data_IF_400820188467
#
_entry.id   IF_400820188467
#
_cell.length_a   1.000
_cell.length_b   1.000
_cell.length_c   1.000
_cell.angle_alpha   90.00
_cell.angle_beta   90.00
_cell.angle_gamma   90.00
#
_symmetry.space_group_name_H-M   'P 1'
#
loop_
_entity.id
_entity.type
_entity.pdbx_description
1 polymer ?
#
# COMPACT_ATOMS: atom_id res chain seq x y z
N UNK A 1 80.96 31.22 -24.20
CA UNK A 1 79.95 31.97 -24.73
C UNK A 1 78.72 31.25 -25.34
N UNK A 2 77.52 31.09 -24.45
CA UNK A 2 76.83 30.25 -24.91
C UNK A 2 75.45 30.32 -25.35
N UNK A 3 75.59 31.65 -26.18
CA UNK A 3 74.36 31.95 -26.59
C UNK A 3 74.74 33.17 -27.71
N UNK A 4 73.85 33.05 -28.83
CA UNK A 4 74.43 34.32 -30.14
C UNK A 4 73.05 34.58 -30.32
N UNK A 5 72.83 36.02 -30.99
CA UNK A 5 71.59 36.83 -31.56
C UNK A 5 72.14 36.49 -33.18
N UNK A 6 70.99 35.79 -33.57
CA UNK A 6 70.80 35.55 -35.12
C UNK A 6 69.56 36.32 -35.31
N UNK A 7 69.65 37.41 -36.58
CA UNK A 7 68.84 38.01 -37.58
C UNK A 7 68.57 36.82 -38.62
N UNK A 8 67.67 36.20 -37.91
CA UNK A 8 66.17 35.62 -38.80
C UNK A 8 64.76 35.93 -39.34
N UNK A 9 64.77 36.09 -40.93
CA UNK A 9 63.54 36.49 -40.84
C UNK A 9 62.73 35.15 -42.06
N UNK A 10 61.41 35.21 -41.20
CA UNK A 10 60.83 34.00 -41.72
C UNK A 10 59.43 34.71 -42.48
N UNK A 11 59.22 34.29 -43.57
CA UNK A 11 58.03 34.25 -44.40
C UNK A 11 56.95 32.97 -44.35
N UNK A 12 55.58 33.37 -44.15
CA UNK A 12 54.88 31.80 -43.63
C UNK A 12 53.73 32.71 -43.92
N UNK A 13 52.57 31.75 -44.45
CA UNK A 13 51.69 32.16 -44.08
C UNK A 13 50.84 31.46 -42.98
N UNK A 14 50.50 32.78 -41.72
CA UNK A 14 49.96 32.57 -40.54
C UNK A 14 48.34 32.52 -40.77
N UNK A 15 47.61 31.52 -40.18
CA UNK A 15 46.29 31.29 -39.74
C UNK A 15 45.82 32.85 -38.72
N UNK A 16 45.28 33.70 -40.07
CA UNK A 16 44.99 35.12 -39.69
C UNK A 16 44.15 35.07 -38.77
N UNK A 17 43.08 33.57 -38.28
CA UNK A 17 42.10 33.72 -36.94
C UNK A 17 42.88 33.65 -35.58
N UNK A 18 43.66 33.54 -35.62
CA UNK A 18 43.92 33.82 -34.31
C UNK A 18 44.76 35.15 -33.59
N UNK A 19 44.99 35.52 -34.99
CA UNK A 19 45.43 37.03 -34.98
C UNK A 19 44.39 37.83 -34.56
N UNK A 20 43.67 37.32 -34.95
CA UNK A 20 41.70 37.98 -34.94
C UNK A 20 41.46 38.35 -33.00
N UNK A 21 41.66 36.79 -32.81
CA UNK A 21 41.51 36.35 -31.62
C UNK A 21 42.42 37.30 -30.31
N UNK A 22 43.70 37.29 -30.97
CA UNK A 22 44.43 37.92 -30.24
C UNK A 22 44.21 39.82 -29.81
N UNK A 23 43.76 40.44 -31.30
CA UNK A 23 43.39 41.58 -31.17
C UNK A 23 42.15 42.01 -30.31
N UNK A 24 41.06 41.02 -30.73
CA UNK A 24 39.71 40.73 -29.79
C UNK A 24 39.90 40.95 -28.45
N UNK A 25 41.30 40.18 -28.16
CA UNK A 25 41.59 39.53 -26.09
C UNK A 25 42.20 41.68 -26.01
N UNK A 26 42.86 41.75 -25.91
CA UNK A 26 44.10 42.83 -26.10
C UNK A 26 42.76 44.04 -26.48
N UNK A 27 41.74 44.61 -27.30
CA UNK A 27 41.09 45.47 -27.19
C UNK A 27 39.86 45.45 -26.10
N UNK A 28 39.45 44.03 -25.43
CA UNK A 28 38.50 43.70 -24.46
C UNK A 28 39.10 43.66 -23.07
N UNK A 29 40.63 44.15 -23.31
CA UNK A 29 41.43 43.61 -21.46
C UNK A 29 40.89 43.68 -20.59
N UNK A 30 39.98 45.00 -20.69
CA UNK A 30 39.88 45.62 -18.81
C UNK A 30 38.57 45.15 -18.78
N UNK A 31 37.35 44.57 -19.74
CA UNK A 31 36.33 44.49 -19.37
C UNK A 31 36.19 42.92 -19.08
N UNK A 32 37.11 42.00 -19.98
CA UNK A 32 37.90 40.31 -19.56
C UNK A 32 37.76 40.30 -18.27
N UNK A 33 39.21 41.10 -17.52
CA UNK A 33 39.17 41.20 -16.28
C UNK A 33 38.50 41.29 -15.28
N UNK A 34 37.45 42.28 -15.43
CA UNK A 34 36.35 42.42 -14.82
C UNK A 34 35.53 41.45 -14.70
N UNK A 35 35.59 40.36 -15.61
CA UNK A 35 34.73 39.34 -15.73
C UNK A 35 34.51 38.31 -14.62
N UNK A 36 33.39 38.25 -13.97
CA UNK A 36 33.30 37.31 -12.90
C UNK A 36 34.20 35.40 -12.70
N UNK A 37 33.95 34.99 -13.39
CA UNK A 37 34.51 33.92 -14.01
C UNK A 37 35.82 33.99 -14.33
N UNK A 38 36.45 34.91 -15.02
CA UNK A 38 37.81 35.15 -15.00
C UNK A 38 38.52 35.70 -13.99
N UNK A 39 37.71 36.26 -12.78
CA UNK A 39 38.55 36.42 -11.43
C UNK A 39 38.56 35.36 -10.69
N UNK A 40 37.22 34.37 -10.75
CA UNK A 40 37.22 33.44 -10.23
C UNK A 40 38.15 32.30 -10.52
N UNK A 41 38.58 32.08 -11.81
CA UNK A 41 39.76 31.58 -12.50
C UNK A 41 40.99 32.03 -11.83
N UNK A 42 41.43 32.78 -12.00
CA UNK A 42 42.96 34.10 -11.03
C UNK A 42 42.29 33.46 -9.43
N UNK A 43 41.45 33.07 -8.88
CA UNK A 43 41.84 32.40 -7.47
C UNK A 43 40.64 33.59 -6.84
N UNK A 44 39.98 34.55 -6.93
CA UNK A 44 39.05 35.45 -6.69
C UNK A 44 37.51 34.59 -6.63
N UNK A 45 37.55 33.59 -5.87
CA UNK A 45 36.64 32.33 -5.79
C UNK A 45 34.77 33.21 -4.91
N UNK A 46 34.75 34.50 -4.22
CA UNK A 46 34.10 35.63 -4.28
C UNK A 46 33.19 36.02 -4.92
N UNK A 47 33.69 35.84 -6.67
CA UNK A 47 33.24 37.12 -7.53
C UNK A 47 32.15 36.01 -8.38
N UNK A 48 32.23 34.57 -7.63
CA UNK A 48 31.06 33.83 -8.37
C UNK A 48 29.90 33.24 -7.10
N UNK A 49 30.21 34.05 -6.09
CA UNK A 49 29.27 33.99 -4.99
C UNK A 49 27.46 34.12 -5.54
N UNK A 50 26.92 33.37 -5.27
CA UNK A 50 25.73 33.35 -5.92
C UNK A 50 24.57 33.08 -4.34
N UNK A 51 23.88 34.01 -3.61
CA UNK A 51 23.22 33.54 -2.48
C UNK A 51 22.07 33.11 -2.84
N UNK A 52 21.51 32.94 -3.95
CA UNK A 52 20.27 31.86 -4.52
C UNK A 52 20.46 30.32 -3.92
N UNK A 53 19.36 30.26 -3.30
CA UNK A 53 19.45 28.85 -2.33
C UNK A 53 19.03 28.24 -3.80
N UNK A 54 19.40 27.29 -4.10
CA UNK A 54 19.20 26.11 -5.35
C UNK A 54 18.72 24.49 -4.50
N UNK A 55 17.23 24.02 -5.06
CA UNK A 55 16.50 22.95 -4.59
C UNK A 55 17.54 21.86 -4.13
N UNK A 56 17.64 21.00 -3.78
CA UNK A 56 17.88 19.67 -3.58
C UNK A 56 17.61 18.65 -4.71
N UNK A 57 18.46 17.51 -4.75
CA UNK A 57 17.55 16.49 -5.48
C UNK A 57 16.17 15.76 -5.16
N UNK A 58 16.54 16.38 -3.26
CA UNK A 58 14.87 15.69 -2.76
C UNK A 58 14.23 16.97 -2.45
N UNK A 59 14.26 17.85 -2.84
CA UNK A 59 13.61 18.94 -2.62
C UNK A 59 13.06 19.34 -4.13
N UNK A 60 13.69 18.79 -5.54
CA UNK A 60 12.85 19.44 -6.47
C UNK A 60 11.25 19.37 -6.50
N UNK A 61 10.45 18.41 -6.26
CA UNK A 61 9.88 17.99 -6.50
C UNK A 61 8.20 19.23 -5.17
N UNK A 62 9.32 19.71 -4.28
CA UNK A 62 8.40 20.40 -3.60
C UNK A 62 8.74 21.52 -3.97
N UNK A 63 9.87 22.67 -4.40
CA UNK A 63 10.22 23.82 -4.74
C UNK A 63 9.99 24.09 -6.39
N UNK A 64 10.29 22.77 -7.31
CA UNK A 64 9.89 23.25 -8.68
C UNK A 64 8.66 23.08 -8.94
N UNK A 65 8.04 23.95 -9.46
CA UNK A 65 6.45 23.33 -10.05
C UNK A 65 6.91 23.03 -11.71
N UNK A 66 5.49 22.27 -11.98
CA UNK A 66 5.76 21.59 -13.46
C UNK A 66 5.25 22.72 -14.14
N UNK A 67 4.31 23.61 -13.69
CA UNK A 67 4.29 24.98 -14.63
C UNK A 67 5.65 25.95 -14.92
N UNK A 68 6.61 26.03 -14.51
CA UNK A 68 7.61 26.70 -14.15
C UNK A 68 8.67 25.65 -15.18
N UNK A 69 8.46 24.09 -15.89
CA UNK A 69 9.12 23.52 -16.54
C UNK A 69 9.39 23.66 -17.67
N UNK A 70 10.06 23.22 -18.53
CA UNK A 70 10.45 23.71 -19.70
C UNK A 70 11.12 22.67 -20.93
N UNK A 71 11.62 21.84 -19.38
CA UNK A 71 12.56 20.73 -20.10
C UNK A 71 11.77 19.75 -21.47
N UNK A 72 13.13 19.25 -22.36
CA UNK A 72 12.59 18.81 -23.67
C UNK A 72 12.55 17.26 -23.83
N UNK A 73 13.62 17.03 -22.96
CA UNK A 73 14.18 15.54 -22.70
C UNK A 73 13.91 15.38 -21.42
N UNK A 74 14.22 13.84 -20.86
CA UNK A 74 14.08 13.22 -19.63
C UNK A 74 15.30 13.97 -19.12
N UNK A 75 15.30 13.89 -18.11
CA UNK A 75 16.10 14.42 -16.61
C UNK A 75 16.36 14.25 -15.28
N UNK A 76 17.36 13.20 -14.84
CA UNK A 76 17.49 12.20 -13.41
C UNK A 76 17.47 13.72 -12.77
N UNK A 77 17.41 13.34 -11.48
CA UNK A 77 17.47 14.05 -10.39
C UNK A 77 18.65 15.23 -10.45
N UNK A 78 19.88 14.30 -10.51
CA UNK A 78 21.08 15.23 -10.81
C UNK A 78 21.46 15.86 -11.93
N UNK A 79 20.81 15.92 -13.01
CA UNK A 79 21.11 16.67 -14.16
C UNK A 79 19.68 17.95 -14.04
N UNK A 80 18.74 17.32 -13.09
CA UNK A 80 17.48 18.63 -12.51
C UNK A 80 18.04 19.79 -12.38
N UNK A 81 19.44 19.34 -11.14
CA UNK A 81 20.03 20.49 -10.16
C UNK A 81 20.42 21.11 -11.32
N UNK A 82 21.25 20.54 -12.12
CA UNK A 82 21.94 21.47 -13.06
C UNK A 82 21.71 22.04 -13.81
N UNK A 83 20.19 21.44 -14.15
CA UNK A 83 19.35 22.57 -15.32
C UNK A 83 18.67 23.96 -13.90
N UNK A 84 18.57 23.32 -12.88
CA UNK A 84 17.68 24.59 -12.20
C UNK A 84 19.14 25.57 -11.85
N UNK A 85 20.35 24.99 -11.50
CA UNK A 85 21.29 26.15 -11.73
C UNK A 85 21.86 26.71 -12.47
N UNK A 86 21.62 25.98 -13.83
CA UNK A 86 21.54 27.29 -15.19
C UNK A 86 20.14 28.27 -14.87
N UNK A 87 19.12 27.90 -15.24
CA UNK A 87 17.79 28.83 -14.16
C UNK A 87 17.90 30.09 -13.40
N UNK A 88 18.67 29.53 -12.26
CA UNK A 88 18.96 30.33 -11.41
C UNK A 88 20.06 31.32 -11.79
N UNK A 89 20.91 31.25 -12.75
CA UNK A 89 21.94 31.77 -13.59
C UNK A 89 23.16 31.68 -12.94
N UNK A 90 23.63 30.43 -12.06
CA UNK A 90 24.66 30.19 -11.90
C UNK A 90 25.65 30.07 -12.77
N UNK A 91 27.06 29.81 -12.35
CA UNK A 91 27.80 29.61 -13.40
C UNK A 91 28.58 28.17 -12.61
N UNK A 92 28.71 26.89 -13.35
CA UNK A 92 28.76 25.78 -12.85
C UNK A 92 29.69 24.95 -13.83
N UNK A 93 30.65 23.76 -13.70
CA UNK A 93 31.26 22.99 -14.33
C UNK A 93 30.02 21.48 -14.03
N UNK A 94 29.35 21.25 -15.28
CA UNK A 94 29.06 20.08 -15.68
C UNK A 94 29.88 19.00 -15.97
N UNK A 95 29.84 17.98 -14.69
CA UNK A 95 30.78 16.68 -15.06
C UNK A 95 30.03 15.03 -14.91
N UNK A 96 30.47 14.50 -15.59
CA UNK A 96 30.37 13.61 -15.65
C UNK A 96 30.52 11.88 -16.69
N UNK A 97 30.81 10.70 -16.24
CA UNK A 97 31.05 9.99 -17.12
C UNK A 97 30.79 9.73 -18.76
N UNK A 98 31.51 9.21 -19.70
CA UNK A 98 30.48 9.23 -21.06
C UNK A 98 29.61 8.18 -20.91
N UNK A 99 28.70 8.73 -21.66
CA UNK A 99 26.98 8.31 -21.80
C UNK A 99 26.13 8.87 -20.74
N UNK A 100 26.48 9.69 -19.83
CA UNK A 100 25.65 10.17 -18.60
C UNK A 100 24.37 11.15 -18.81
N UNK A 101 24.34 11.36 -20.39
CA UNK A 101 23.11 12.42 -21.14
C UNK A 101 23.92 13.29 -20.70
N UNK A 102 24.91 14.15 -20.04
CA UNK A 102 25.86 15.43 -20.71
C UNK A 102 25.04 16.50 -21.72
N UNK A 103 24.81 15.68 -23.16
CA UNK A 103 24.35 16.64 -24.26
C UNK A 103 23.02 16.85 -23.96
N UNK A 104 22.32 16.18 -23.10
CA UNK A 104 20.85 16.12 -22.95
C UNK A 104 20.29 16.79 -22.59
N UNK A 105 21.33 17.30 -20.51
CA UNK A 105 21.06 17.98 -19.88
C UNK A 105 21.54 19.42 -20.45
N UNK A 106 22.32 19.56 -21.50
CA UNK A 106 22.54 21.42 -22.11
C UNK A 106 21.86 21.67 -22.78
N UNK A 107 20.92 20.26 -23.67
CA UNK A 107 19.57 20.89 -24.71
C UNK A 107 18.41 21.08 -23.70
N UNK A 108 18.46 20.48 -22.47
CA UNK A 108 17.01 20.86 -21.43
C UNK A 108 17.54 22.27 -21.12
N UNK A 109 18.69 22.86 -20.45
CA UNK A 109 19.49 23.85 -20.40
C UNK A 109 18.92 25.24 -21.16
N UNK A 110 18.99 25.02 -22.69
CA UNK A 110 18.69 25.51 -23.56
C UNK A 110 17.57 25.79 -24.10
N UNK A 111 16.76 24.90 -24.15
CA UNK A 111 15.12 24.37 -24.20
C UNK A 111 14.33 26.02 -22.81
N UNK A 112 15.03 25.36 -21.42
CA UNK A 112 14.45 26.35 -20.15
C UNK A 112 14.84 27.88 -20.32
N UNK A 113 15.91 28.40 -21.21
CA UNK A 113 16.35 29.20 -21.20
C UNK A 113 15.50 30.12 -22.70
N UNK A 114 16.09 29.47 -23.89
CA UNK A 114 14.42 29.86 -24.61
C UNK A 114 12.91 30.07 -24.12
N UNK A 115 12.71 29.18 -23.20
CA UNK A 115 11.15 29.75 -22.86
C UNK A 115 11.14 30.90 -21.75
N UNK A 116 12.41 31.42 -21.48
CA UNK A 116 12.23 32.52 -20.45
C UNK A 116 12.45 34.08 -21.38
N UNK A 117 12.73 33.68 -23.01
CA UNK A 117 12.91 34.72 -24.16
C UNK A 117 14.69 35.18 -23.69
N UNK A 118 15.55 34.06 -23.45
CA UNK A 118 16.70 34.26 -23.46
C UNK A 118 17.55 34.14 -24.39
N UNK A 119 18.68 34.63 -24.66
CA UNK A 119 19.71 34.05 -26.23
C UNK A 119 20.78 32.92 -25.72
N UNK A 120 21.30 31.86 -25.92
CA UNK A 120 21.63 30.95 -25.69
C UNK A 120 23.19 31.00 -26.84
N UNK A 121 24.74 31.46 -26.55
CA UNK A 121 25.67 31.22 -27.03
C UNK A 121 26.30 29.88 -26.80
N UNK A 122 25.77 28.58 -27.63
CA UNK A 122 27.06 27.29 -27.37
C UNK A 122 28.07 27.35 -28.22
N UNK A 123 29.29 26.88 -27.40
CA UNK A 123 30.26 27.13 -27.95
C UNK A 123 31.00 25.97 -27.80
N UNK A 124 31.67 25.45 -28.20
CA UNK A 124 32.77 24.01 -28.26
C UNK A 124 33.62 23.98 -29.15
N UNK A 125 34.46 23.14 -29.43
CA UNK A 125 36.08 23.05 -29.71
C UNK A 125 35.82 21.61 -31.10
N UNK A 126 34.91 21.32 -30.75
CA UNK A 126 34.49 19.81 -31.69
C UNK A 126 32.99 20.40 -32.18
N UNK A 127 33.35 20.26 -33.47
CA UNK A 127 32.08 20.04 -34.40
C UNK A 127 30.58 19.31 -34.16
N UNK A 128 31.29 18.12 -33.90
CA UNK A 128 30.66 16.84 -33.37
C UNK A 128 29.28 17.15 -32.35
N UNK A 129 30.03 18.18 -31.04
CA UNK A 129 29.13 18.30 -29.87
C UNK A 129 28.30 19.14 -29.50
N UNK A 130 28.64 19.98 -31.06
CA UNK A 130 27.48 21.22 -31.43
C UNK A 130 26.69 20.59 -32.40
N UNK A 131 26.78 19.43 -33.03
CA UNK A 131 25.66 18.90 -33.83
C UNK A 131 25.14 17.99 -33.28
N UNK A 132 25.41 17.19 -31.85
CA UNK A 132 24.97 16.16 -31.23
C UNK A 132 23.74 17.59 -30.38
N UNK A 133 23.50 18.02 -29.67
CA UNK A 133 22.67 18.95 -29.01
C UNK A 133 21.88 19.30 -30.30
N UNK A 134 22.06 19.93 -31.43
CA UNK A 134 21.45 20.38 -32.12
C UNK A 134 20.29 19.59 -32.83
N UNK A 135 20.87 18.57 -33.13
CA UNK A 135 20.22 17.49 -33.64
C UNK A 135 19.28 16.97 -32.69
N UNK A 136 19.32 17.02 -31.22
CA UNK A 136 18.49 16.80 -29.98
C UNK A 136 17.38 17.92 -29.93
N UNK A 137 18.08 19.16 -30.30
CA UNK A 137 16.50 20.19 -30.13
C UNK A 137 15.87 20.22 -31.41
N UNK A 138 16.58 19.70 -32.79
CA UNK A 138 15.75 20.16 -33.73
C UNK A 138 14.56 18.50 -33.77
N UNK A 139 14.87 17.33 -33.16
CA UNK A 139 14.40 16.27 -32.65
C UNK A 139 12.76 16.05 -32.27
N UNK A 140 12.86 17.55 -31.06
CA UNK A 140 12.46 17.94 -29.80
C UNK A 140 11.48 19.08 -30.89
N UNK A 141 11.66 19.41 -31.99
CA UNK A 141 10.98 20.39 -32.93
C UNK A 141 11.25 22.37 -32.54
N UNK A 142 12.33 22.15 -31.54
CA UNK A 142 12.75 23.69 -31.52
C UNK A 142 14.24 24.15 -32.85
N UNK A 143 14.98 23.22 -32.93
CA UNK A 143 16.19 23.45 -33.75
C UNK A 143 16.19 24.34 -35.03
N UNK A 144 14.86 24.85 -35.39
CA UNK A 144 14.53 26.28 -36.14
C UNK A 144 14.62 27.85 -35.72
N UNK A 145 15.03 27.29 -34.08
CA UNK A 145 15.77 28.89 -33.44
C UNK A 145 17.09 28.41 -33.40
N UNK A 146 17.79 27.63 -33.83
CA UNK A 146 19.18 27.23 -33.97
C UNK A 146 19.59 27.88 -34.67
N UNK A 147 20.65 29.25 -34.48
CA UNK A 147 21.48 29.92 -35.82
C UNK A 147 22.75 29.50 -35.60
N UNK A 148 23.51 28.09 -36.36
CA UNK A 148 24.93 27.62 -36.76
C UNK A 148 25.51 28.44 -36.89
N UNK A 149 26.29 29.30 -36.15
CA UNK A 149 27.42 30.61 -36.98
C UNK A 149 28.66 29.59 -37.22
N UNK A 150 28.95 28.43 -37.13
CA UNK A 150 30.25 28.11 -37.42
C UNK A 150 30.78 27.03 -38.64
N UNK A 151 32.17 27.53 -39.00
CA UNK A 151 32.40 26.86 -40.07
C UNK A 151 33.10 27.79 -40.98
N UNK A 152 34.43 27.35 -41.63
CA UNK A 152 35.25 28.27 -42.86
C UNK A 152 34.28 28.13 -44.05
N UNK A 153 33.26 27.29 -44.05
CA UNK A 153 32.33 26.31 -45.51
C UNK A 153 30.64 27.11 -45.57
N UNK A 154 30.21 28.16 -44.49
CA UNK A 154 29.22 28.43 -44.19
C UNK A 154 29.59 29.88 -44.16
N UNK A 155 28.52 30.44 -45.74
CA UNK A 155 28.35 31.54 -46.39
C UNK A 155 28.04 32.91 -45.23
N UNK A 156 28.52 33.77 -45.72
CA UNK A 156 27.12 34.76 -45.06
C UNK A 156 25.80 34.65 -45.40
N UNK A 157 25.52 34.37 -46.69
CA UNK A 157 24.37 33.94 -47.39
C UNK A 157 23.73 32.79 -46.52
N UNK A 158 24.17 31.91 -46.25
CA UNK A 158 23.06 30.98 -45.76
C UNK A 158 22.90 31.23 -44.12
N UNK A 159 23.52 31.87 -43.42
CA UNK A 159 23.12 32.39 -42.08
C UNK A 159 22.03 33.46 -42.98
N UNK A 160 22.15 34.17 -43.50
CA UNK A 160 20.45 35.26 -43.80
C UNK A 160 19.43 34.64 -43.84
N UNK A 161 19.68 33.23 -45.19
CA UNK A 161 18.58 32.58 -45.34
C UNK A 161 17.97 32.03 -44.42
N UNK A 162 18.30 31.39 -43.23
CA UNK A 162 18.31 30.85 -41.57
C UNK A 162 17.20 31.95 -41.18
N UNK A 163 18.16 32.86 -41.15
CA UNK A 163 17.15 34.32 -40.27
C UNK A 163 15.74 34.25 -41.37
N UNK A 164 16.09 34.21 -42.67
CA UNK A 164 14.85 34.51 -43.41
C UNK A 164 13.96 33.67 -43.60
N UNK A 165 13.95 32.05 -43.49
CA UNK A 165 13.60 31.17 -42.74
C UNK A 165 11.99 31.44 -41.45
N UNK A 166 12.71 31.66 -40.76
CA UNK A 166 12.41 31.72 -39.65
C UNK A 166 11.63 32.82 -39.41
N UNK A 167 11.55 33.90 -40.46
CA UNK A 167 11.08 34.96 -40.05
C UNK A 167 9.97 35.00 -40.92
N UNK A 168 9.79 33.93 -41.63
CA UNK A 168 8.61 33.67 -43.37
C UNK A 168 7.80 32.67 -42.17
N UNK A 169 8.42 31.77 -41.47
CA UNK A 169 7.60 30.68 -40.74
C UNK A 169 6.47 31.16 -39.91
N UNK A 170 5.45 30.04 -40.07
CA UNK A 170 4.51 30.40 -38.70
C UNK A 170 4.66 30.75 -37.12
N UNK A 171 4.00 32.13 -36.73
CA UNK A 171 3.62 31.87 -35.12
C UNK A 171 3.57 30.55 -34.74
N UNK A 172 4.30 30.05 -33.89
CA UNK A 172 3.92 29.20 -32.99
C UNK A 172 2.35 29.31 -32.17
N UNK A 173 1.41 27.95 -32.38
CA UNK A 173 0.32 28.40 -31.64
C UNK A 173 0.42 27.70 -30.42
N UNK A 174 -0.21 29.01 -29.45
CA UNK A 174 -0.53 28.30 -27.71
C UNK A 174 -1.13 27.09 -27.76
N UNK A 175 -0.70 26.39 -27.01
CA UNK A 175 -1.49 24.85 -26.97
C UNK A 175 -2.20 25.41 -25.67
N UNK A 176 -3.95 25.35 -25.96
CA UNK A 176 -4.96 25.05 -25.55
C UNK A 176 -5.55 24.60 -23.89
N UNK A 177 -4.46 23.88 -23.96
CA UNK A 177 -4.49 23.02 -22.94
C UNK A 177 -3.34 22.24 -21.80
N UNK A 178 -2.25 23.57 -21.89
CA UNK A 178 -1.57 23.15 -21.33
C UNK A 178 -1.28 23.56 -19.89
N UNK A 179 -2.08 24.18 -19.61
CA UNK A 179 -2.21 25.03 -18.02
C UNK A 179 -2.99 23.83 -17.07
N UNK A 180 -4.31 23.11 -18.02
CA UNK A 180 -4.98 22.09 -17.45
C UNK A 180 -4.26 21.01 -17.40
N UNK A 181 -2.91 20.39 -18.29
CA UNK A 181 -2.27 19.44 -18.46
C UNK A 181 -0.98 19.16 -16.91
N UNK A 182 -0.20 20.47 -17.06
CA UNK A 182 0.21 20.77 -15.91
C UNK A 182 0.08 21.00 -14.52
N UNK A 183 -1.43 21.45 -14.46
CA UNK A 183 -1.85 21.28 -13.11
C UNK A 183 -2.39 19.86 -12.76
N UNK A 184 -2.53 18.74 -13.93
CA UNK A 184 -3.20 17.51 -13.28
C UNK A 184 -1.73 16.69 -12.90
N UNK A 185 -0.19 16.82 -14.21
CA UNK A 185 1.06 16.81 -13.31
C UNK A 185 1.30 17.16 -12.00
N UNK A 186 0.83 18.47 -11.71
CA UNK A 186 1.18 18.64 -10.26
C UNK A 186 0.38 17.76 -9.51
N UNK A 187 -1.05 17.56 -9.70
CA UNK A 187 -1.86 17.07 -8.53
C UNK A 187 -1.44 15.58 -8.43
N UNK A 188 -0.18 14.43 -9.59
CA UNK A 188 -0.53 13.48 -9.77
C UNK A 188 0.82 12.83 -9.12
N UNK A 189 2.17 13.96 -9.35
CA UNK A 189 3.13 14.40 -8.23
C UNK A 189 2.94 14.87 -7.56
N UNK A 190 2.07 15.12 -6.55
CA UNK A 190 1.89 15.50 -4.91
C UNK A 190 1.03 14.05 -4.62
N UNK A 191 0.40 13.20 -5.19
CA UNK A 191 -0.26 11.91 -4.73
C UNK A 191 0.35 11.13 -4.39
N UNK A 192 2.01 11.00 -5.53
CA UNK A 192 2.47 9.73 -5.51
C UNK A 192 3.74 10.56 -4.44
N UNK A 193 3.97 11.12 -3.88
CA UNK A 193 5.14 12.03 -3.00
C UNK A 193 4.45 11.76 -1.94
N UNK A 194 2.86 12.04 -1.32
CA UNK A 194 2.28 11.61 -0.43
C UNK A 194 2.28 9.83 -0.41
N UNK A 195 2.13 9.65 -1.30
CA UNK A 195 2.03 8.07 -0.90
C UNK A 195 3.57 7.45 -0.48
N UNK A 196 4.26 7.76 -1.17
CA UNK A 196 5.89 7.66 -0.80
C UNK A 196 6.49 8.34 1.07
N UNK A 197 5.53 9.32 1.50
CA UNK A 197 5.63 9.64 2.68
C UNK A 197 4.87 8.72 3.64
N UNK A 198 3.46 8.02 3.18
CA UNK A 198 2.32 7.16 4.25
C UNK A 198 3.27 5.60 4.06
N UNK A 199 3.97 5.36 3.13
CA UNK A 199 4.15 3.91 3.04
C UNK A 199 5.69 3.69 3.91
N UNK A 200 6.29 4.73 4.49
CA UNK A 200 7.35 4.79 5.58
C UNK A 200 6.87 5.91 6.73
N UNK A 201 6.06 5.98 6.93
CA UNK A 201 4.90 6.64 8.05
C UNK A 201 4.82 5.34 9.22
N UNK A 202 5.67 5.49 10.43
CA UNK A 202 5.00 4.37 11.59
C UNK A 202 3.68 4.75 11.72
N UNK A 203 3.02 3.17 12.02
CA UNK A 203 1.47 2.74 11.94
C UNK A 203 1.82 2.49 13.14
N UNK A 204 2.00 3.43 14.30
CA UNK A 204 2.37 3.10 15.88
C UNK A 204 3.42 1.83 15.94
N UNK A 205 2.85 0.56 16.63
CA UNK A 205 3.94 -0.49 17.37
C UNK A 205 3.81 -1.04 16.36
N UNK A 206 3.21 -1.29 15.43
CA UNK A 206 3.28 -2.39 13.60
C UNK A 206 4.71 -1.89 12.87
N UNK A 207 5.06 -0.67 13.00
CA UNK A 207 6.09 -0.18 11.80
C UNK A 207 5.67 -0.11 10.71
N UNK A 208 6.01 0.55 9.72
CA UNK A 208 5.55 1.36 8.56
C UNK A 208 5.02 0.11 7.55
N UNK A 209 4.39 0.57 6.51
CA UNK A 209 3.42 -0.14 5.81
C UNK A 209 4.51 -0.86 5.44
N UNK A 210 5.24 -0.34 4.82
CA UNK A 210 6.50 -1.01 4.09
C UNK A 210 7.15 -1.77 4.66
N UNK A 211 7.50 -1.98 5.90
CA UNK A 211 7.83 -3.05 6.96
C UNK A 211 6.74 -4.41 6.98
N UNK A 212 5.39 -3.53 7.14
CA UNK A 212 4.53 -4.85 7.31
C UNK A 212 4.02 -5.69 6.36
N UNK A 213 4.08 -4.80 4.91
CA UNK A 213 3.97 -5.47 3.48
C UNK A 213 5.32 -6.40 3.65
N UNK A 214 6.91 -6.49 4.10
CA UNK A 214 7.86 -7.35 3.91
C UNK A 214 7.65 -8.56 4.69
N UNK A 215 6.82 -8.40 5.83
CA UNK A 215 6.81 -8.90 6.70
C UNK A 215 5.92 -10.18 6.20
N UNK A 216 4.79 -10.01 5.52
CA UNK A 216 3.30 -10.33 4.94
C UNK A 216 4.31 -11.21 3.59
N UNK A 217 4.81 -10.62 2.70
CA UNK A 217 5.27 -11.20 1.84
C UNK A 217 6.15 -12.69 2.20
N UNK A 218 6.81 -12.47 3.21
CA UNK A 218 7.75 -13.88 3.67
C UNK A 218 6.83 -14.76 4.33
N UNK A 219 5.56 -14.37 5.00
CA UNK A 219 4.69 -15.83 5.40
C UNK A 219 4.05 -16.54 4.63
N UNK A 220 4.34 -18.03 4.46
CA UNK A 220 3.37 -19.16 4.14
C UNK A 220 2.70 -19.34 4.90
N UNK A 221 1.69 -18.54 5.22
CA UNK A 221 0.32 -19.38 6.02
C UNK A 221 -0.88 -18.92 5.15
N UNK A 222 -2.01 -19.38 5.19
CA UNK A 222 -3.06 -19.37 4.77
C UNK A 222 -4.34 -18.00 5.51
N UNK A 223 -4.92 -16.80 5.15
CA UNK A 223 -5.05 -15.77 4.94
C UNK A 223 -6.40 -16.03 5.21
N UNK A 224 -6.62 -15.63 6.59
CA UNK A 224 -7.83 -15.32 7.63
C UNK A 224 -8.20 -14.12 7.24
N UNK A 225 -9.30 -14.10 6.58
CA UNK A 225 -10.57 -13.25 5.90
C UNK A 225 -11.43 -12.30 7.81
N UNK A 226 -10.38 -11.33 8.56
CA UNK A 226 -10.98 -10.99 10.04
C UNK A 226 -11.42 -10.11 9.64
N UNK A 227 -12.57 -9.61 9.68
CA UNK A 227 -12.77 -8.10 9.54
C UNK A 227 -12.52 -7.04 10.63
N UNK A 228 -12.16 -6.38 10.84
CA UNK A 228 -11.64 -5.41 11.88
C UNK A 228 -12.52 -3.96 11.47
N UNK A 229 -13.60 -3.35 12.12
CA UNK A 229 -14.34 -2.40 12.13
C UNK A 229 -13.27 -1.26 12.09
N UNK A 230 -12.68 -1.14 13.21
CA UNK A 230 -11.41 0.17 13.05
C UNK A 230 -9.61 -0.66 13.02
N UNK A 231 -9.10 -0.98 11.84
CA UNK A 231 -7.95 -1.39 12.24
C UNK A 231 -6.79 -0.67 13.08
N UNK A 232 -6.79 1.12 12.32
CA UNK A 232 -6.10 1.75 13.10
C UNK A 232 -6.09 2.11 14.26
N UNK A 233 -7.25 2.36 14.60
CA UNK A 233 -7.78 2.39 15.92
C UNK A 233 -7.36 1.10 17.36
N UNK A 234 -6.52 0.06 16.95
CA UNK A 234 -6.62 -1.14 17.51
C UNK A 234 -5.14 -0.38 18.64
N UNK A 235 -5.61 -0.21 20.35
CA UNK A 235 -4.16 0.00 20.71
C UNK A 235 -3.38 -1.60 20.93
N UNK A 236 -1.93 -1.28 21.19
CA UNK A 236 -1.05 -2.23 21.43
C UNK A 236 -1.69 -3.24 23.02
N UNK A 237 -2.06 -3.14 23.46
CA UNK A 237 -2.83 -4.19 24.53
C UNK A 237 -3.68 -4.80 23.93
N UNK A 238 -4.76 -4.32 23.06
CA UNK A 238 -6.03 -4.83 22.48
C UNK A 238 -4.98 -6.19 21.65
N UNK A 239 -4.23 -5.53 20.57
CA UNK A 239 -3.77 -6.05 19.66
C UNK A 239 -3.20 -7.19 20.51
N UNK A 240 -1.61 -7.39 21.26
CA UNK A 240 -1.19 -8.24 22.42
C UNK A 240 -2.41 -9.36 22.69
N UNK A 241 -2.82 -8.83 23.42
CA UNK A 241 -4.43 -9.68 23.91
C UNK A 241 -4.92 -10.48 23.26
N UNK A 242 -5.17 -9.86 21.63
CA UNK A 242 -5.94 -11.33 20.49
C UNK A 242 -4.83 -11.75 20.16
N UNK A 243 -3.15 -11.89 20.37
CA UNK A 243 -2.49 -12.62 19.55
C UNK A 243 -2.27 -13.31 21.03
N UNK A 244 -2.85 -13.24 22.09
CA UNK A 244 -2.53 -14.07 23.50
C UNK A 244 -3.86 -15.24 22.85
N UNK A 245 -4.68 -14.61 22.80
CA UNK A 245 -6.13 -15.35 22.61
C UNK A 245 -5.73 -16.52 21.36
N UNK A 246 -5.60 -15.87 20.34
CA UNK A 246 -4.74 -17.10 19.73
C UNK A 246 -3.57 -17.81 19.53
N UNK A 247 -3.05 -17.61 20.49
CA UNK A 247 -1.89 -18.65 20.96
C UNK A 247 -2.72 -19.77 21.93
N UNK A 248 -3.18 -19.12 23.12
CA UNK A 248 -4.33 -20.26 23.37
C UNK A 248 -5.14 -20.84 23.00
N UNK A 249 -6.03 -20.38 21.65
CA UNK A 249 -6.85 -20.93 20.83
C UNK A 249 -6.05 -22.56 20.44
N UNK A 250 -4.86 -22.08 20.30
CA UNK A 250 -4.06 -23.92 19.55
C UNK A 250 -4.02 -24.56 20.35
N UNK A 251 -3.93 -24.15 21.69
CA UNK A 251 -4.10 -25.43 23.10
C UNK A 251 -5.14 -26.44 22.52
N UNK A 252 -6.10 -26.05 22.59
CA UNK A 252 -7.49 -26.30 21.91
C UNK A 252 -8.08 -27.35 20.82
N UNK A 253 -7.01 -27.37 20.30
CA UNK A 253 -7.32 -28.73 18.97
C UNK A 253 -7.31 -29.63 19.37
N UNK A 254 -7.60 -30.36 20.04
CA UNK A 254 -8.06 -31.59 20.39
C UNK A 254 -9.41 -31.19 20.27
N UNK A 255 -9.88 -30.15 21.29
CA UNK A 255 -11.44 -29.95 20.99
C UNK A 255 -12.15 -29.84 20.00
N UNK A 256 -11.52 -28.81 19.18
CA UNK A 256 -11.86 -27.88 18.00
C UNK A 256 -11.85 -29.34 17.06
N UNK A 257 -11.37 -30.40 17.00
CA UNK A 257 -11.20 -31.01 15.89
C UNK A 257 -12.30 -32.24 16.33
N UNK A 258 -12.89 -32.62 17.33
CA UNK A 258 -13.32 -33.26 18.38
C UNK A 258 -14.73 -32.72 18.36
N UNK A 259 -15.25 -31.74 17.67
CA UNK A 259 -16.27 -30.84 18.57
C UNK A 259 -18.04 -31.89 17.77
N UNK A 260 -17.53 -32.64 16.55
CA UNK A 260 -18.35 -33.48 16.22
C UNK A 260 -18.78 -34.60 17.19
N UNK A 261 -18.17 -35.07 18.05
CA UNK A 261 -18.22 -35.95 19.48
C UNK A 261 -18.16 -35.94 20.47
N UNK A 262 -18.22 -34.26 20.63
CA UNK A 262 -17.83 -34.19 21.78
C UNK A 262 -19.61 -34.02 22.51
N UNK A 263 -19.49 -34.71 24.20
CA UNK A 263 -20.58 -34.54 24.87
C UNK A 263 -21.25 -32.87 25.51
N UNK A 264 -20.48 -32.10 24.52
CA UNK A 264 -20.90 -30.68 24.60
C UNK A 264 -21.32 -29.80 23.35
N UNK A 265 -21.04 -30.48 22.18
CA UNK A 265 -21.44 -30.21 20.53
C UNK A 265 -22.59 -29.28 20.57
N UNK A 266 -23.55 -29.56 21.33
CA UNK A 266 -25.40 -28.78 21.19
C UNK A 266 -25.41 -27.87 22.39
N UNK A 267 -24.40 -27.51 23.26
CA UNK A 267 -24.08 -26.01 24.08
C UNK A 267 -24.94 -25.15 23.88
N UNK A 268 -25.44 -24.29 24.44
CA UNK A 268 -26.13 -22.50 23.59
C UNK A 268 -25.92 -22.18 24.89
N UNK A 269 -24.49 -22.42 25.76
CA UNK A 269 -24.37 -21.92 26.95
C UNK A 269 -23.23 -20.58 26.77
N UNK A 270 -23.67 -19.24 26.52
CA UNK A 270 -22.70 -17.79 26.43
C UNK A 270 -21.87 -18.00 27.27
N UNK A 271 -21.80 -18.23 28.35
CA UNK A 271 -21.07 -17.90 29.31
C UNK A 271 -21.31 -18.90 30.86
N UNK A 272 -19.69 -19.33 30.81
CA UNK A 272 -19.47 -20.51 31.67
C UNK A 272 -19.49 -20.20 33.28
N UNK A 273 -20.31 -20.24 34.25
CA UNK A 273 -20.32 -19.89 35.40
C UNK A 273 -19.22 -21.25 36.13
N UNK A 274 -18.90 -20.62 37.83
CA UNK A 274 -18.34 -21.86 38.39
C UNK A 274 -18.68 -22.92 39.10
N UNK A 275 -20.43 -22.74 39.03
CA UNK A 275 -21.43 -23.92 39.40
C UNK A 275 -22.07 -24.86 37.86
N UNK A 276 -21.70 -24.14 36.76
CA UNK A 276 -22.31 -24.75 35.55
C UNK A 276 -22.00 -26.32 35.47
N UNK A 277 -20.98 -26.75 35.66
CA UNK A 277 -20.54 -28.34 35.41
C UNK A 277 -21.13 -29.04 36.53
N UNK A 278 -21.14 -28.60 38.03
CA UNK A 278 -21.93 -29.32 38.97
C UNK A 278 -23.55 -29.63 39.00
N UNK A 279 -24.08 -28.50 38.08
CA UNK A 279 -25.47 -28.25 37.76
C UNK A 279 -26.08 -29.42 36.38
N UNK A 280 -25.03 -29.33 35.75
CA UNK A 280 -25.23 -30.17 34.00
C UNK A 280 -25.78 -31.50 34.36
N UNK A 281 -24.01 -31.73 35.50
CA UNK A 281 -23.87 -33.08 35.94
C UNK A 281 -25.09 -33.80 36.83
N UNK A 282 -25.35 -32.78 37.79
CA UNK A 282 -26.45 -33.18 38.34
C UNK A 282 -28.21 -33.17 37.60
N UNK A 283 -28.09 -32.53 36.39
CA UNK A 283 -29.25 -32.83 36.18
C UNK A 283 -29.56 -34.22 34.70
N UNK A 284 -28.54 -34.60 34.43
CA UNK A 284 -28.04 -35.30 33.31
C UNK A 284 -28.31 -36.52 34.04
N UNK A 285 -28.11 -37.00 35.25
CA UNK A 285 -27.56 -37.75 36.41
C UNK A 285 -29.25 -38.05 36.89
N UNK A 286 -29.80 -36.82 37.38
CA UNK A 286 -31.54 -37.02 37.37
C UNK A 286 -31.98 -37.45 35.97
N UNK A 287 -31.77 -37.19 34.90
CA UNK A 287 -32.86 -37.96 33.81
C UNK A 287 -31.99 -39.05 33.53
N UNK A 288 -31.07 -39.76 33.40
CA UNK A 288 -30.72 -40.85 33.51
C UNK A 288 -31.39 -42.19 34.49
N UNK A 289 -32.13 -41.30 35.94
CA UNK A 289 -32.14 -42.05 36.64
C UNK A 289 -33.98 -42.20 36.41
N UNK A 290 -34.57 -41.44 35.92
CA UNK A 290 -35.75 -41.49 35.35
C UNK A 290 -36.10 -42.38 34.30
N UNK A 291 -34.71 -42.57 33.37
CA UNK A 291 -35.28 -42.83 31.89
C UNK A 291 -35.38 -44.19 32.79
N UNK A 292 -34.05 -45.00 33.15
CA UNK A 292 -33.98 -46.72 33.93
C UNK A 292 -35.30 -46.84 34.42
N UNK A 293 -35.67 -45.81 35.57
CA UNK A 293 -37.40 -45.93 36.22
C UNK A 293 -38.16 -46.22 35.50
N UNK A 294 -38.26 -45.76 34.13
CA UNK A 294 -39.63 -45.54 33.07
C UNK A 294 -38.91 -47.19 32.22
N UNK A 295 -37.93 -47.36 32.20
CA UNK A 295 -37.34 -48.59 31.43
C UNK A 295 -37.70 -49.49 32.17
N UNK A 296 -37.40 -50.00 34.29
CA UNK A 296 -38.26 -50.68 34.27
C UNK A 296 -39.59 -50.78 34.59
N UNK A 297 -40.29 -49.98 34.60
CA UNK A 297 -41.51 -49.61 35.01
C UNK A 297 -42.34 -50.73 33.30
N UNK A 298 -41.86 -50.12 32.57
CA UNK A 298 -42.29 -50.64 30.74
C UNK A 298 -42.00 -52.25 30.74
N UNK A 299 -40.63 -52.92 31.52
CA UNK A 299 -40.84 -54.31 31.40
C UNK A 299 -41.34 -55.18 32.52
N UNK A 300 -42.18 -54.15 33.32
CA UNK A 300 -43.11 -54.93 34.39
C UNK A 300 -44.68 -54.62 33.89
N UNK A 301 -44.96 -54.24 32.91
CA UNK A 301 -46.41 -53.87 32.42
C UNK A 301 -46.38 -54.47 31.08
N UNK A 302 -45.13 -55.14 30.44
CA UNK A 302 -45.06 -55.91 29.38
C UNK A 302 -45.30 -54.48 27.83
N UNK A 303 -45.53 -53.67 28.08
CA UNK A 303 -45.61 -52.57 27.03
C UNK A 303 -44.31 -52.09 25.85
N UNK A 304 -44.74 -52.67 24.89
CA UNK A 304 -43.48 -53.15 23.88
C UNK A 304 -43.34 -51.63 23.05
N UNK A 305 -42.80 -50.52 23.96
CA UNK A 305 -42.38 -49.13 23.90
C UNK A 305 -40.85 -49.51 23.32
N UNK A 306 -40.61 -48.74 22.32
CA UNK A 306 -39.23 -48.85 21.11
C UNK A 306 -39.17 -47.70 21.09
N UNK A 307 -39.39 -46.59 20.80
CA UNK A 307 -38.95 -45.09 20.65
C UNK A 307 -39.67 -43.91 22.18
N UNK A 308 -39.12 -42.91 22.10
CA UNK A 308 -39.24 -41.62 22.89
C UNK A 308 -40.49 -41.47 22.26
N UNK A 309 -41.23 -41.19 21.09
CA UNK A 309 -42.38 -41.09 20.66
C UNK A 309 -43.97 -41.82 20.70
N UNK A 310 -42.69 -43.36 21.29
CA UNK A 310 -44.18 -44.17 21.17
C UNK A 310 -44.34 -44.00 22.75
N UNK A 311 -43.63 -43.86 23.70
CA UNK A 311 -43.53 -43.16 24.82
C UNK A 311 -44.26 -41.94 25.30
N UNK A 312 -44.15 -41.17 24.81
CA UNK A 312 -45.39 -39.82 24.44
C UNK A 312 -46.94 -40.02 24.51
N UNK A 313 -46.96 -41.24 23.18
CA UNK A 313 -48.44 -41.52 22.83
C UNK A 313 -49.09 -42.63 24.32
N UNK A 314 -48.00 -43.33 24.56
CA UNK A 314 -48.36 -44.31 25.81
C UNK A 314 -48.92 -43.68 27.11
N UNK A 315 -48.31 -42.34 27.10
CA UNK A 315 -48.42 -40.84 28.52
C UNK A 315 -49.82 -40.67 28.04
N UNK A 316 -50.14 -40.26 26.97
CA UNK A 316 -51.15 -39.13 26.56
C UNK A 316 -52.44 -40.45 26.97
N UNK A 317 -52.03 -42.05 26.51
CA UNK A 317 -53.25 -42.77 26.83
C UNK A 317 -53.61 -43.15 28.10
N UNK A 318 -52.36 -42.78 29.03
CA UNK A 318 -52.77 -43.29 30.52
C UNK A 318 -53.12 -41.82 30.86
N UNK A 319 -52.94 -40.48 30.50
CA UNK A 319 -53.84 -39.72 31.01
C UNK A 319 -55.04 -39.55 30.77
N UNK A 320 -55.33 -39.93 29.28
CA UNK A 320 -56.85 -40.24 29.13
C UNK A 320 -57.62 -41.20 30.02
N UNK A 321 -57.39 -42.45 30.52
CA UNK A 321 -57.81 -43.37 31.48
C UNK A 321 -57.66 -42.42 33.19
N UNK A 322 -56.51 -41.58 33.49
CA UNK A 322 -56.58 -41.30 34.38
C UNK A 322 -58.27 -40.62 34.57
N UNK A 323 -59.07 -39.65 33.44
CA UNK A 323 -59.80 -38.83 33.43
C UNK A 323 -60.82 -39.66 33.13
N UNK A 324 -61.06 -41.01 33.39
CA UNK A 324 -62.41 -41.59 33.25
C UNK A 324 -63.34 -41.67 34.12
N UNK A 325 -64.70 -41.53 34.51
CA UNK A 325 -65.66 -41.90 35.29
C UNK A 325 -66.02 -43.08 35.52
N UNK A 326 -65.90 -43.17 37.26
CA UNK A 326 -65.56 -43.92 38.41
C UNK A 326 -66.74 -45.09 37.77
N UNK A 327 -66.37 -46.60 37.58
CA UNK A 327 -67.28 -47.58 36.72
C UNK A 327 -66.80 -48.49 38.17
N UNK A 328 -66.66 -48.14 39.23
CA UNK A 328 -66.66 -49.63 40.38
C UNK A 328 -67.65 -50.32 40.59
N UNK A 329 -68.69 -50.46 39.22
CA UNK A 329 -69.73 -51.60 39.57
C UNK A 329 -69.07 -52.95 38.63
N UNK A 330 -68.09 -52.76 37.95
CA UNK A 330 -68.49 -53.43 36.33
C UNK A 330 -67.07 -54.06 36.48
N UNK A 331 -65.59 -54.35 37.09
CA UNK A 331 -64.68 -54.53 37.04
C UNK A 331 -63.88 -54.49 37.81
N UNK A 332 -63.48 -55.94 39.04
CA UNK A 332 -62.62 -55.54 40.16
C UNK A 332 -61.22 -55.45 39.53
N UNK A 333 -60.74 -55.99 38.56
CA UNK A 333 -59.49 -55.95 38.49
C UNK A 333 -58.42 -54.76 38.03
N UNK A 334 -59.39 -54.01 37.54
CA UNK A 334 -58.95 -52.05 37.06
C UNK A 334 -58.11 -51.39 38.64
N UNK A 335 -58.86 -51.46 39.64
CA UNK A 335 -58.59 -50.89 41.01
C UNK A 335 -56.95 -51.28 41.23
N UNK A 336 -56.54 -52.10 41.38
CA UNK A 336 -54.82 -52.45 41.63
C UNK A 336 -53.99 -51.68 40.83
N UNK A 337 -54.44 -51.44 39.76
CA UNK A 337 -53.59 -50.79 38.76
C UNK A 337 -53.83 -49.37 38.63
N UNK A 338 -54.72 -48.88 38.92
CA UNK A 338 -55.18 -46.85 38.94
C UNK A 338 -54.17 -46.37 40.22
N UNK A 339 -53.24 -46.87 41.23
CA UNK A 339 -52.34 -46.46 42.15
C UNK A 339 -51.24 -46.71 41.57
N UNK A 340 -50.75 -47.20 40.78
CA UNK A 340 -49.77 -47.84 39.76
C UNK A 340 -49.50 -46.28 38.62
N UNK A 341 -51.09 -46.70 38.04
CA UNK A 341 -50.74 -45.27 37.25
C UNK A 341 -50.90 -43.73 37.49
N UNK A 342 -51.06 -43.65 38.74
CA UNK A 342 -51.26 -42.04 39.43
C UNK A 342 -49.89 -41.98 39.58
N UNK A 343 -48.97 -43.05 40.13
CA UNK A 343 -47.24 -42.90 40.40
C UNK A 343 -46.32 -43.08 39.16
N UNK A 344 -46.68 -43.58 37.99
CA UNK A 344 -45.96 -43.23 37.31
C UNK A 344 -46.68 -41.95 36.20
N UNK A 345 -47.76 -41.06 36.20
CA UNK A 345 -48.06 -39.82 35.92
C UNK A 345 -46.98 -38.70 37.06
N UNK A 346 -46.85 -38.94 38.25
CA UNK A 346 -46.64 -38.11 38.92
C UNK A 346 -44.81 -38.36 38.64
N UNK A 347 -44.37 -39.11 38.42
CA UNK A 347 -43.13 -39.44 37.90
C UNK A 347 -42.74 -38.80 36.27
N UNK A 348 -43.66 -38.41 35.75
CA UNK A 348 -43.65 -37.56 34.17
C UNK A 348 -43.70 -36.49 34.24
N UNK A 349 -44.65 -35.82 35.54
CA UNK A 349 -44.65 -34.53 35.53
C UNK A 349 -43.03 -33.70 36.39
N UNK A 350 -42.76 -34.76 37.12
CA UNK A 350 -41.63 -34.06 37.45
C UNK A 350 -40.31 -34.79 36.13
N UNK A 351 -40.01 -35.66 35.48
CA UNK A 351 -39.61 -35.62 34.11
C UNK A 351 -39.51 -34.60 33.07
N UNK A 352 -40.83 -34.50 32.89
CA UNK A 352 -41.12 -32.79 32.35
C UNK A 352 -40.63 -31.46 32.62
N UNK A 353 -40.69 -31.41 34.17
CA UNK A 353 -39.97 -29.99 34.59
C UNK A 353 -38.31 -30.14 34.23
N UNK A 354 -38.43 -31.07 34.28
CA UNK A 354 -36.42 -31.60 34.14
C UNK A 354 -36.26 -31.39 32.48
N UNK A 355 -37.28 -32.12 31.28
CA UNK A 355 -37.30 -31.86 29.76
C UNK A 355 -37.45 -30.37 29.81
N UNK A 356 -37.83 -29.72 30.30
CA UNK A 356 -38.08 -28.23 30.03
C UNK A 356 -37.09 -27.33 30.30
N UNK A 357 -36.08 -27.69 31.88
CA UNK A 357 -34.92 -27.50 32.22
C UNK A 357 -33.92 -27.83 31.32
N UNK A 358 -33.63 -28.56 30.44
CA UNK A 358 -32.69 -28.95 29.22
C UNK A 358 -32.88 -28.47 28.37
N UNK A 359 -34.11 -28.11 27.38
CA UNK A 359 -34.91 -27.23 26.45
C UNK A 359 -34.37 -26.02 26.47
N UNK A 360 -34.36 -25.26 27.98
CA UNK A 360 -33.64 -23.93 28.09
C UNK A 360 -32.41 -23.45 27.94
N UNK A 361 -31.53 -24.89 27.95
CA UNK A 361 -30.07 -24.22 27.86
C UNK A 361 -29.29 -25.15 26.77
N UNK A 362 -30.08 -26.22 25.70
CA UNK A 362 -29.62 -27.18 25.14
C UNK A 362 -30.59 -27.12 23.48
N UNK A 363 -30.15 -27.64 22.58
CA UNK A 363 -31.02 -27.71 21.27
C UNK A 363 -31.83 -28.99 21.47
N UNK A 364 -32.90 -28.77 20.92
CA UNK A 364 -33.85 -30.12 20.88
C UNK A 364 -33.20 -32.10 20.33
N UNK A 365 -31.92 -31.86 19.55
CA UNK A 365 -30.78 -32.51 19.33
C UNK A 365 -30.48 -33.50 20.42
N UNK A 366 -29.70 -33.00 21.83
CA UNK A 366 -29.20 -33.28 22.38
C UNK A 366 -30.37 -34.84 23.24
N UNK A 367 -31.64 -34.78 22.77
CA UNK A 367 -32.40 -36.11 23.34
C UNK A 367 -32.25 -37.17 22.86
N UNK A 368 -31.13 -37.11 21.68
CA UNK A 368 -31.27 -38.39 20.34
C UNK A 368 -29.93 -39.15 21.03
N UNK A 369 -29.05 -38.49 21.90
CA UNK A 369 -27.72 -39.18 22.05
C UNK A 369 -27.90 -39.95 23.42
N UNK A 370 -26.83 -40.85 23.77
CA UNK A 370 -26.84 -41.57 24.97
C UNK A 370 -26.48 -41.29 25.93
N UNK A 371 -27.45 -40.40 26.94
CA UNK A 371 -27.04 -40.75 28.64
C UNK A 371 -26.15 -41.16 29.00
N UNK A 372 -25.85 -42.00 29.10
CA UNK A 372 -24.45 -42.69 30.03
C UNK A 372 -23.27 -42.23 29.54
N UNK A 373 -23.33 -41.91 28.04
CA UNK A 373 -21.76 -41.27 27.01
C UNK A 373 -21.65 -39.97 27.32
N UNK A 374 -22.50 -39.40 27.84
CA UNK A 374 -22.49 -38.12 27.58
C UNK A 374 -21.68 -37.67 29.56
N UNK A 375 -22.26 -38.33 30.17
CA UNK A 375 -22.21 -38.61 31.57
C UNK A 375 -20.78 -38.98 32.34
N UNK A 376 -19.70 -39.90 31.05
CA UNK A 376 -18.69 -40.94 31.08
C UNK A 376 -17.52 -39.80 30.88
#
# INVERSE_FOLDING_TARGET
>A
KRWDINSKSVLGIFDSAKFAIYEDLDQNREEIKQNDIVRAINGDTDALKNDKELPSAGELDDKVSPKDTYQVLDADSSQQEAIEAAKAGKSFVLQGPPGTGKSQTIANIVAEKLAKNEKVLFVSEKEAALKVVKNRLEDVGIGRFCLEVHGSKKSKSDVLSQIEEEMNNKPLKQVSQRDQELSELENIRQKLNQYGDLLFDDISDLGTPYEVQGRLAKLQAPCLNINFERPLEVEKNQFNRSVKLLEQLQDFNYEIRNYGDSPWKNIDIESWQINTEDQMKKSLEAQVDAIDKLKTWSQDQKADIKTLSDMNRYIEFLRHMSKKPDISTLETDLHEKGGKLQRAAELQEERRELEEEIESKYEDSVFREDGERILA
#
